data_IF_040721230596
#
_entry.id   IF_040721230596
#
_cell.length_a   1.000
_cell.length_b   1.000
_cell.length_c   1.000
_cell.angle_alpha   90.00
_cell.angle_beta   90.00
_cell.angle_gamma   90.00
#
_symmetry.space_group_name_H-M   'P 1'
#
loop_
_entity.id
_entity.type
_entity.pdbx_description
1 polymer ?
#
# COMPACT_ATOMS: atom_id res chain seq x y z
N UNK A 1 8.69 14.41 -32.16
CA UNK A 1 7.97 13.94 -30.71
C UNK A 1 7.47 12.42 -31.09
N UNK A 2 7.83 11.47 -30.09
CA UNK A 2 6.94 10.48 -30.16
C UNK A 2 5.69 10.41 -30.19
N UNK A 3 4.92 9.37 -30.85
CA UNK A 3 3.29 8.75 -30.95
C UNK A 3 3.56 8.29 -29.53
N UNK A 4 2.73 8.77 -28.19
CA UNK A 4 2.65 8.88 -26.79
C UNK A 4 0.99 8.04 -27.02
N UNK A 5 0.89 6.64 -26.21
CA UNK A 5 -0.51 6.30 -26.37
C UNK A 5 -1.97 7.25 -25.36
N UNK A 6 -0.78 7.97 -24.39
CA UNK A 6 -1.80 8.77 -23.70
C UNK A 6 -2.74 10.08 -24.58
N UNK A 7 -2.03 10.34 -25.57
CA UNK A 7 -2.90 11.19 -26.50
C UNK A 7 -4.30 10.61 -27.16
N UNK A 8 -4.61 9.66 -26.48
CA UNK A 8 -5.82 8.87 -27.03
C UNK A 8 -6.44 8.16 -26.31
N UNK A 9 -7.31 8.80 -25.51
CA UNK A 9 -8.52 7.96 -24.59
C UNK A 9 -9.60 7.06 -25.24
N UNK A 10 -9.35 5.82 -24.97
CA UNK A 10 -10.62 5.55 -25.89
C UNK A 10 -11.71 4.53 -24.77
N UNK A 11 -13.44 4.67 -24.48
CA UNK A 11 -14.08 4.19 -24.12
C UNK A 11 -13.75 3.07 -24.36
N UNK A 12 -13.75 1.77 -23.08
CA UNK A 12 -13.86 0.58 -23.50
C UNK A 12 -14.95 -0.31 -22.52
N UNK A 13 -15.46 -0.81 -23.11
CA UNK A 13 -16.40 -2.08 -22.30
C UNK A 13 -15.34 -2.58 -21.38
N UNK A 14 -16.14 -3.15 -19.99
CA UNK A 14 -15.33 -3.29 -18.64
C UNK A 14 -15.36 -5.13 -18.95
N UNK A 15 -16.31 -5.44 -19.64
CA UNK A 15 -16.43 -6.84 -20.15
C UNK A 15 -15.30 -7.98 -21.04
N UNK A 16 -14.69 -6.68 -21.73
CA UNK A 16 -13.90 -6.92 -23.08
C UNK A 16 -12.14 -7.44 -22.59
N UNK A 17 -12.08 -6.19 -21.21
CA UNK A 17 -11.24 -5.94 -20.60
C UNK A 17 -10.57 -7.26 -19.93
N UNK A 18 -9.41 -8.08 -20.35
CA UNK A 18 -8.22 -8.85 -19.70
C UNK A 18 -7.92 -8.82 -18.64
N UNK A 19 -7.66 -8.73 -17.81
CA UNK A 19 -6.55 -8.85 -16.66
C UNK A 19 -5.65 -9.63 -16.95
N UNK A 20 -4.27 -8.72 -16.85
CA UNK A 20 -2.76 -9.54 -17.20
C UNK A 20 -2.91 -10.72 -16.28
N UNK A 21 -2.91 -11.65 -16.79
CA UNK A 21 -2.88 -13.14 -15.88
C UNK A 21 -1.64 -12.84 -15.05
N UNK A 22 -0.35 -12.73 -14.82
CA UNK A 22 0.69 -12.77 -14.01
C UNK A 22 0.87 -11.25 -13.39
N UNK A 23 0.21 -10.48 -13.19
CA UNK A 23 0.11 -9.16 -12.25
C UNK A 23 0.56 -9.88 -10.83
N UNK A 24 1.94 -9.36 -10.54
CA UNK A 24 2.41 -9.72 -9.21
C UNK A 24 1.59 -9.10 -8.02
N UNK A 25 0.59 -8.01 -8.65
CA UNK A 25 0.22 -7.06 -7.27
C UNK A 25 -1.20 -7.73 -6.79
N UNK A 26 -1.54 -7.66 -5.60
CA UNK A 26 -2.62 -8.30 -4.77
C UNK A 26 -3.24 -6.60 -4.51
N UNK A 27 -4.76 -6.99 -4.99
CA UNK A 27 -5.63 -5.59 -4.54
C UNK A 27 -6.46 -6.43 -3.28
N UNK A 28 -6.33 -6.47 -2.05
CA UNK A 28 -6.92 -6.47 -1.21
C UNK A 28 -8.35 -5.54 -1.56
N UNK A 29 -9.46 -6.21 -0.77
CA UNK A 29 -10.52 -5.22 -0.43
C UNK A 29 -10.96 -4.53 0.05
N UNK A 30 -10.09 -3.95 1.14
CA UNK A 30 -9.84 -2.69 1.61
C UNK A 30 -9.48 -1.62 0.61
N UNK A 31 -8.35 -1.79 -0.05
CA UNK A 31 -7.62 -0.97 -0.99
C UNK A 31 -8.87 -0.58 -2.55
N UNK A 32 -9.45 -1.94 -2.50
CA UNK A 32 -10.55 -2.11 -3.82
C UNK A 32 -11.27 -0.55 -3.54
N UNK A 33 -12.25 -0.82 -1.88
CA UNK A 33 -12.87 0.34 -1.47
C UNK A 33 -12.28 1.74 -1.37
N UNK A 34 -11.15 1.77 -1.44
CA UNK A 34 -10.60 2.97 -1.51
C UNK A 34 -10.31 3.69 -2.75
N UNK A 35 -10.28 2.51 -3.78
CA UNK A 35 -10.48 3.24 -5.21
C UNK A 35 -11.44 3.41 -5.67
N UNK A 36 -12.88 2.28 -5.05
CA UNK A 36 -14.04 3.33 -5.09
C UNK A 36 -14.21 4.89 -4.86
N UNK A 37 -14.35 4.68 -3.73
CA UNK A 37 -14.19 6.32 -3.08
C UNK A 37 -13.70 7.69 -3.90
N UNK A 38 -12.19 6.76 -4.12
CA UNK A 38 -11.39 7.81 -5.08
C UNK A 38 -12.16 8.00 -6.28
N UNK A 39 -12.61 6.85 -7.22
CA UNK A 39 -13.62 7.27 -8.43
C UNK A 39 -14.95 7.83 -7.90
N UNK A 40 -15.73 7.68 -6.92
CA UNK A 40 -17.14 8.32 -6.94
C UNK A 40 -16.65 10.10 -6.57
N UNK A 41 -15.34 9.97 -5.57
CA UNK A 41 -15.24 11.24 -5.32
C UNK A 41 -14.85 12.52 -6.35
N UNK A 42 -13.35 12.24 -7.17
CA UNK A 42 -12.63 12.75 -8.72
C UNK A 42 -13.03 12.05 -9.75
N UNK A 43 -14.24 11.34 -10.06
CA UNK A 43 -14.15 10.38 -11.60
C UNK A 43 -13.46 9.40 -11.83
N UNK A 44 -12.73 9.76 -12.81
CA UNK A 44 -11.94 8.66 -13.59
C UNK A 44 -10.54 9.89 -13.75
N UNK A 45 -9.43 9.62 -12.90
CA UNK A 45 -8.18 10.90 -13.00
C UNK A 45 -7.38 10.00 -14.45
N UNK A 46 -7.21 9.12 -13.82
CA UNK A 46 -5.64 7.91 -14.65
C UNK A 46 -6.90 7.03 -15.73
N UNK A 47 -6.48 7.13 -16.97
CA UNK A 47 -6.81 5.65 -17.34
C UNK A 47 -6.26 4.33 -17.14
N UNK A 48 -7.12 3.50 -17.86
CA UNK A 48 -6.09 1.96 -17.64
C UNK A 48 -5.30 1.77 -19.00
N UNK A 49 -4.39 1.15 -18.84
CA UNK A 49 -3.25 1.00 -19.76
C UNK A 49 -3.48 -0.72 -20.36
N UNK A 50 -4.05 -0.80 -21.08
CA UNK A 50 -4.41 -1.84 -22.12
C UNK A 50 -3.31 -2.27 -23.42
N UNK A 51 -3.43 -3.44 -23.67
CA UNK A 51 -2.47 -3.75 -25.00
C UNK A 51 -3.82 -3.40 -26.50
N UNK A 52 -3.30 -4.08 -27.54
CA UNK A 52 -3.90 -4.05 -28.86
C UNK A 52 -4.75 -5.37 -28.81
N UNK A 53 -4.85 -6.49 -27.70
CA UNK A 53 -6.20 -7.63 -27.53
C UNK A 53 -7.00 -7.13 -26.47
N UNK A 54 -6.94 -5.62 -26.14
CA UNK A 54 -7.70 -5.18 -24.41
C UNK A 54 -7.19 -5.87 -23.10
N UNK A 55 -5.82 -6.76 -23.41
CA UNK A 55 -5.08 -6.68 -22.18
C UNK A 55 -4.90 -5.47 -21.30
N UNK A 56 -5.28 -5.79 -19.76
CA UNK A 56 -5.13 -5.11 -18.74
C UNK A 56 -3.58 -4.59 -18.34
N UNK A 57 -2.81 -4.03 -18.62
CA UNK A 57 -1.34 -3.70 -18.43
C UNK A 57 -0.92 -2.69 -17.04
N UNK A 58 -1.70 -2.06 -16.68
CA UNK A 58 -1.87 -1.33 -15.47
C UNK A 58 -3.43 -0.63 -15.26
N UNK A 59 -4.11 -0.90 -14.15
CA UNK A 59 -4.80 -0.40 -13.76
C UNK A 59 -5.85 -1.84 -12.86
N UNK A 60 -5.38 -2.33 -13.07
CA UNK A 60 -5.77 -3.90 -12.32
C UNK A 60 -7.14 -3.33 -11.24
N UNK A 61 -6.53 -3.19 -9.98
CA UNK A 61 -7.61 -2.48 -9.61
C UNK A 61 -8.75 -1.74 -9.67
N UNK A 62 -8.54 -0.55 -10.58
CA UNK A 62 -9.15 0.50 -10.94
C UNK A 62 -10.29 -0.32 -11.94
N UNK A 63 -10.35 -1.39 -12.70
CA UNK A 63 -11.26 -2.49 -13.32
C UNK A 63 -11.86 -3.13 -12.30
N UNK A 64 -11.30 -3.67 -11.17
CA UNK A 64 -11.87 -4.02 -10.19
C UNK A 64 -12.73 -3.18 -9.33
N UNK A 65 -12.84 -2.23 -9.01
CA UNK A 65 -13.25 -1.23 -8.67
C UNK A 65 -14.67 -0.87 -9.44
N UNK A 66 -14.09 -0.75 -10.80
CA UNK A 66 -15.66 -0.39 -12.00
C UNK A 66 -16.21 -1.54 -11.85
N UNK A 67 -15.71 -2.81 -11.86
CA UNK A 67 -16.26 -3.72 -12.36
C UNK A 67 -17.34 -3.72 -10.74
N UNK A 68 -16.94 -3.53 -9.76
CA UNK A 68 -18.11 -4.14 -8.70
C UNK A 68 -19.20 -2.71 -8.11
N UNK A 69 -18.51 -1.19 -9.12
CA UNK A 69 -19.65 -0.15 -9.09
C UNK A 69 -20.33 -0.25 -9.96
N UNK A 70 -20.54 -1.46 -11.22
CA UNK A 70 -21.16 -1.88 -11.81
C UNK A 70 -21.10 -0.64 -13.11
N UNK A 71 -20.18 -0.30 -13.04
CA UNK A 71 -19.58 1.01 -14.42
C UNK A 71 -19.48 -0.49 -15.73
N UNK A 72 -20.32 0.05 -16.62
CA UNK A 72 -20.23 -0.30 -17.83
C UNK A 72 -19.17 0.01 -19.19
N UNK A 73 -18.32 0.84 -19.02
CA UNK A 73 -17.74 1.69 -19.75
C UNK A 73 -16.13 2.59 -18.98
N UNK A 74 -15.11 1.90 -19.01
CA UNK A 74 -14.13 2.68 -18.42
C UNK A 74 -13.39 3.39 -19.61
N UNK A 75 -12.48 4.61 -19.21
CA UNK A 75 -11.14 5.02 -20.20
C UNK A 75 -9.58 4.26 -20.37
N UNK A 76 -9.31 4.02 -21.17
CA UNK A 76 -8.25 3.33 -21.60
C UNK A 76 -7.39 4.17 -22.43
N UNK A 77 -6.19 3.86 -22.15
CA UNK A 77 -4.83 4.16 -23.37
C UNK A 77 -4.05 2.94 -24.05
N UNK A 78 -3.79 2.84 -25.10
CA UNK A 78 -3.61 1.70 -25.66
C UNK A 78 -2.18 1.60 -26.08
N UNK A 79 -1.31 0.93 -25.66
CA UNK A 79 0.04 0.43 -25.90
C UNK A 79 0.15 -0.17 -26.89
N UNK A 80 0.21 0.77 -28.42
CA UNK A 80 -0.06 0.41 -29.70
C UNK A 80 1.80 0.22 -29.61
N UNK A 81 2.33 -0.78 -30.60
CA UNK A 81 3.78 -1.54 -30.97
C UNK A 81 4.27 -2.02 -29.81
N UNK A 82 3.97 -1.99 -28.73
CA UNK A 82 4.63 -2.63 -27.93
C UNK A 82 5.24 -4.34 -28.33
N UNK A 83 6.00 -4.79 -27.71
CA UNK A 83 6.82 -6.23 -27.77
C UNK A 83 6.16 -6.46 -26.47
N UNK A 84 6.08 -8.65 -26.31
CA UNK A 84 5.38 -8.62 -25.13
C UNK A 84 6.26 -8.54 -24.05
N UNK A 85 7.77 -8.88 -24.31
CA UNK A 85 8.56 -8.31 -23.76
C UNK A 85 8.40 -6.97 -22.63
N UNK A 86 8.22 -5.94 -23.69
CA UNK A 86 7.93 -4.27 -23.21
C UNK A 86 6.63 -4.45 -22.30
N UNK A 87 5.55 -5.30 -22.62
CA UNK A 87 4.44 -5.03 -22.02
C UNK A 87 4.77 -5.86 -20.06
N UNK A 88 5.18 -6.77 -20.38
CA UNK A 88 5.55 -7.84 -19.23
C UNK A 88 6.83 -6.87 -18.52
N UNK A 89 7.54 -6.33 -18.91
CA UNK A 89 8.74 -5.35 -18.26
C UNK A 89 7.82 -4.16 -17.60
N UNK A 90 6.88 -4.00 -18.67
CA UNK A 90 5.93 -2.38 -17.92
C UNK A 90 5.05 -2.49 -16.78
N UNK A 91 4.28 -4.06 -16.80
CA UNK A 91 3.32 -4.40 -15.44
C UNK A 91 4.27 -4.08 -14.01
N UNK A 92 5.70 -4.87 -14.56
CA UNK A 92 6.79 -4.66 -13.28
C UNK A 92 7.23 -3.12 -12.86
N UNK A 93 7.33 -2.83 -13.95
CA UNK A 93 7.56 -1.08 -13.33
C UNK A 93 7.16 -0.20 -13.08
N UNK A 94 5.48 -0.22 -13.85
CA UNK A 94 4.44 0.64 -13.14
C UNK A 94 4.25 0.72 -11.39
N UNK A 95 4.27 -0.77 -11.26
CA UNK A 95 4.54 -0.94 -9.72
C UNK A 95 5.36 -0.99 -8.63
N UNK A 96 7.16 -1.25 -10.05
CA UNK A 96 7.74 -0.03 -8.81
C UNK A 96 8.65 0.94 -8.64
N UNK A 97 8.24 1.80 -9.61
CA UNK A 97 8.47 2.97 -9.78
C UNK A 97 7.45 3.80 -8.83
N UNK A 98 6.33 3.25 -7.88
CA UNK A 98 5.81 4.18 -7.47
C UNK A 98 6.92 3.41 -6.07
N UNK A 99 6.72 2.20 -5.40
CA UNK A 99 7.81 1.45 -4.19
C UNK A 99 8.80 2.67 -4.45
N UNK A 100 9.23 3.06 -5.04
CA UNK A 100 10.76 3.09 -5.40
C UNK A 100 10.60 4.82 -4.48
N UNK A 101 9.65 5.61 -4.84
CA UNK A 101 9.83 6.62 -4.46
C UNK A 101 9.60 7.26 -2.97
N UNK A 102 9.62 7.99 -2.18
CA UNK A 102 9.46 8.59 -0.43
C UNK A 102 8.70 9.65 -0.58
N UNK A 103 7.97 9.76 0.47
CA UNK A 103 7.81 11.07 0.98
C UNK A 103 8.24 11.64 1.95
N UNK A 104 8.34 13.08 1.29
CA UNK A 104 8.50 14.24 2.09
C UNK A 104 7.39 14.39 2.98
N UNK A 105 8.08 13.46 4.25
CA UNK A 105 7.38 13.62 6.20
C UNK A 105 6.48 15.11 6.40
N UNK A 106 7.39 15.95 6.41
CA UNK A 106 7.10 17.15 7.07
C UNK A 106 6.18 17.18 5.99
N UNK A 107 6.11 17.95 4.57
CA UNK A 107 5.15 18.30 3.51
C UNK A 107 3.73 17.52 3.80
N UNK A 108 3.92 16.10 3.68
CA UNK A 108 2.89 15.27 3.95
C UNK A 108 2.03 15.36 4.75
N UNK A 109 2.30 15.55 5.94
CA UNK A 109 1.74 15.43 7.31
C UNK A 109 1.00 17.25 7.18
N UNK A 110 2.03 18.27 6.80
CA UNK A 110 1.32 19.34 7.09
C UNK A 110 0.36 19.83 5.64
N UNK A 111 0.21 18.92 4.79
CA UNK A 111 -1.13 19.15 3.63
C UNK A 111 -2.35 18.05 4.21
N UNK A 112 -1.86 16.95 4.94
CA UNK A 112 -3.03 16.36 5.71
C UNK A 112 -3.73 17.25 6.89
N UNK A 113 -3.11 17.87 7.79
CA UNK A 113 -3.62 18.76 8.41
C UNK A 113 -4.07 19.85 8.16
N UNK A 114 -3.72 20.75 7.10
CA UNK A 114 -4.64 21.50 6.23
C UNK A 114 -5.54 21.41 5.76
N UNK A 115 -6.00 20.24 5.18
CA UNK A 115 -7.00 19.91 4.58
C UNK A 115 -8.30 18.84 5.95
N UNK A 116 -7.41 18.79 6.99
CA UNK A 116 -8.42 18.13 8.32
C UNK A 116 -8.98 19.42 9.01
N UNK A 117 -8.13 20.84 8.89
CA UNK A 117 -8.44 22.33 9.35
C UNK A 117 -9.55 22.87 9.34
N UNK A 118 -9.86 22.20 7.44
CA UNK A 118 -11.09 22.95 6.63
C UNK A 118 -12.39 22.02 6.55
N UNK A 119 -11.97 21.14 7.45
CA UNK A 119 -13.16 19.56 7.58
C UNK A 119 -13.16 18.81 6.30
N UNK A 120 -12.19 18.88 5.72
CA UNK A 120 -12.45 17.93 4.37
C UNK A 120 -11.90 16.52 4.95
N UNK A 121 -12.86 15.33 4.03
CA UNK A 121 -12.91 14.21 4.67
C UNK A 121 -11.52 13.81 4.34
N UNK A 122 -10.71 13.03 5.24
CA UNK A 122 -9.54 12.34 4.98
C UNK A 122 -9.78 11.10 4.39
N UNK A 123 -11.04 9.93 4.72
CA UNK A 123 -11.23 8.20 4.32
C UNK A 123 -10.90 8.27 2.79
N UNK A 124 -10.94 9.26 2.37
CA UNK A 124 -11.45 9.13 0.94
C UNK A 124 -9.58 9.38 0.32
N UNK A 125 -9.01 9.86 0.76
CA UNK A 125 -7.54 10.10 0.33
C UNK A 125 -6.55 8.45 0.60
N UNK A 126 -6.89 7.19 1.02
CA UNK A 126 -6.45 6.44 0.87
C UNK A 126 -5.27 6.58 1.84
N UNK A 127 -5.09 7.06 2.93
CA UNK A 127 -4.59 6.92 4.08
C UNK A 127 -4.44 5.73 5.04
N UNK A 128 -3.42 5.21 5.30
CA UNK A 128 -3.85 4.01 6.81
C UNK A 128 -4.63 4.79 8.30
N UNK A 129 -5.09 3.91 8.57
CA UNK A 129 -5.75 4.15 10.18
C UNK A 129 -5.17 4.82 11.36
N UNK A 130 -4.18 4.13 11.15
CA UNK A 130 -3.34 4.96 12.59
C UNK A 130 -2.62 6.10 11.62
N UNK A 131 -2.33 6.67 10.10
CA UNK A 131 -2.15 8.37 10.14
C UNK A 131 -3.67 8.90 10.36
N UNK A 132 -4.61 8.56 9.93
CA UNK A 132 -5.44 9.04 10.49
C UNK A 132 -6.07 9.47 11.89
N UNK A 133 -5.51 8.62 12.83
CA UNK A 133 -5.57 8.83 14.23
C UNK A 133 -4.52 10.21 14.58
N UNK A 134 -3.40 9.49 14.21
CA UNK A 134 -2.38 10.45 14.29
C UNK A 134 -2.82 11.71 14.02
N UNK A 135 -3.40 12.20 13.21
CA UNK A 135 -3.82 13.90 12.74
C UNK A 135 -4.81 14.36 14.17
N UNK A 136 -5.64 13.80 14.62
CA UNK A 136 -6.64 14.16 15.55
C UNK A 136 -5.55 14.20 17.27
N UNK A 137 -4.36 13.72 17.37
CA UNK A 137 -3.65 13.44 18.30
C UNK A 137 -3.71 15.00 19.11
N UNK A 138 -4.47 15.10 20.08
CA UNK A 138 -3.88 16.31 20.74
C UNK A 138 -2.90 16.22 22.29
N UNK A 139 -2.11 16.50 22.08
CA UNK A 139 -0.87 15.98 22.89
C UNK A 139 -1.72 16.88 24.28
N UNK A 140 -1.62 15.68 25.59
CA UNK A 140 -2.09 16.02 26.50
C UNK A 140 -0.99 17.38 27.20
N UNK A 141 -1.14 18.13 27.64
CA UNK A 141 -0.24 19.51 28.04
C UNK A 141 0.05 19.03 29.55
N UNK A 142 -0.85 18.71 30.19
CA UNK A 142 -0.69 17.98 31.62
C UNK A 142 -0.91 17.05 31.62
N UNK A 143 0.53 15.97 31.22
CA UNK A 143 0.60 14.88 31.37
C UNK A 143 0.70 14.36 32.98
N UNK A 144 -0.16 13.40 33.19
CA UNK A 144 -0.41 12.89 34.70
C UNK A 144 0.86 12.26 34.71
N UNK A 145 1.82 12.89 35.92
CA UNK A 145 2.64 12.16 36.68
C UNK A 145 2.27 10.92 37.64
N UNK A 146 1.11 10.53 37.60
CA UNK A 146 0.33 9.38 38.47
C UNK A 146 0.95 7.99 37.25
N UNK A 147 1.49 7.26 38.07
CA UNK A 147 1.96 5.80 37.58
C UNK A 147 0.42 5.12 37.73
N UNK A 148 -0.40 4.53 36.76
CA UNK A 148 -1.04 3.15 37.75
C UNK A 148 -0.45 2.22 37.76
N UNK A 149 -0.40 1.75 38.69
CA UNK A 149 -0.11 0.10 38.77
C UNK A 149 -0.24 -0.98 37.48
N UNK A 150 0.70 -1.32 36.93
CA UNK A 150 0.31 -2.21 35.90
C UNK A 150 -0.63 -3.07 36.58
N UNK A 151 -1.88 -3.23 36.38
CA UNK A 151 -2.60 -4.54 36.51
C UNK A 151 -2.54 -5.68 35.89
N UNK A 152 -3.04 -7.16 36.40
CA UNK A 152 -2.96 -8.48 35.72
C UNK A 152 -3.93 -8.00 34.18
N UNK A 153 -4.83 -7.42 33.97
CA UNK A 153 -6.06 -7.34 33.16
C UNK A 153 -4.68 -6.31 31.79
N UNK A 154 -4.04 -5.62 32.47
CA UNK A 154 -3.22 -4.59 31.50
C UNK A 154 -1.94 -5.69 30.35
N UNK A 155 -1.57 -6.76 31.35
CA UNK A 155 -0.57 -7.24 31.12
C UNK A 155 -1.20 -8.64 30.32
N UNK A 156 -2.43 -8.59 30.07
CA UNK A 156 -3.39 -9.88 29.31
C UNK A 156 -3.41 -9.30 28.28
N UNK A 157 -3.73 -8.08 28.34
CA UNK A 157 -4.59 -7.23 26.97
C UNK A 157 -2.49 -7.03 26.11
N UNK A 158 -1.93 -7.11 26.43
CA UNK A 158 -0.41 -6.46 26.08
C UNK A 158 -0.13 -7.93 25.32
N UNK A 159 0.10 -8.81 26.32
CA UNK A 159 -0.04 -10.14 26.26
C UNK A 159 -0.55 -10.81 24.59
N UNK A 160 -1.92 -10.34 24.76
CA UNK A 160 -2.94 -10.65 23.54
C UNK A 160 -2.69 -9.94 22.41
N UNK A 161 -2.20 -8.85 22.29
CA UNK A 161 -1.18 -8.29 20.94
C UNK A 161 -0.22 -8.59 20.80
N UNK A 162 0.83 -8.86 21.38
CA UNK A 162 2.23 -9.43 20.75
C UNK A 162 1.88 -10.99 20.82
N UNK A 163 1.92 -11.02 19.10
CA UNK A 163 1.58 -12.63 19.25
C UNK A 163 2.45 -13.65 19.66
N UNK A 164 1.99 -14.52 19.73
CA UNK A 164 2.72 -15.67 20.08
C UNK A 164 4.69 -15.75 20.31
N UNK A 165 4.96 -15.51 21.08
CA UNK A 165 6.78 -15.33 21.54
C UNK A 165 6.82 -16.93 22.00
N UNK A 166 7.04 -17.79 20.75
CA UNK A 166 7.46 -19.20 20.79
C UNK A 166 8.62 -19.11 21.98
N UNK A 167 8.83 -19.57 22.73
CA UNK A 167 10.21 -19.64 23.62
C UNK A 167 11.20 -19.98 22.18
N UNK A 168 12.00 -19.41 22.03
CA UNK A 168 13.48 -19.58 21.57
C UNK A 168 14.02 -20.26 22.42
N UNK A 169 14.03 -21.42 22.34
CA UNK A 169 14.77 -22.78 23.18
C UNK A 169 16.40 -22.10 22.79
N UNK A 170 17.03 -21.81 24.38
CA UNK A 170 18.16 -21.46 24.48
C UNK A 170 19.30 -22.03 23.36
N UNK A 171 19.60 -20.77 22.10
CA UNK A 171 20.67 -21.35 21.24
C UNK A 171 22.25 -21.17 21.88
N UNK A 172 22.38 -22.27 22.20
CA UNK A 172 23.65 -22.57 22.57
C UNK A 172 24.63 -22.64 21.28
N UNK A 173 25.63 -21.61 20.76
CA UNK A 173 26.24 -21.33 20.05
C UNK A 173 27.83 -22.03 20.39
N UNK A 174 28.50 -22.12 19.83
CA UNK A 174 29.80 -22.90 20.02
C UNK A 174 30.81 -21.63 19.38
N UNK A 175 31.53 -20.84 20.19
CA UNK A 175 31.99 -19.52 19.53
C UNK A 175 33.79 -20.00 19.63
N UNK A 176 34.57 -19.86 19.02
CA UNK A 176 36.08 -19.84 19.21
C UNK A 176 36.62 -18.57 19.30
N UNK A 177 37.27 -18.11 20.91
CA UNK A 177 38.01 -17.23 20.66
C UNK A 177 38.86 -16.80 19.53
N UNK A 178 38.64 -15.82 18.70
CA UNK A 178 39.83 -15.56 17.51
C UNK A 178 41.44 -14.99 17.95
N UNK A 179 41.70 -15.11 19.38
CA UNK A 179 42.74 -14.59 19.74
C UNK A 179 43.70 -15.51 20.38
N UNK A 180 42.70 -16.84 21.10
CA UNK A 180 43.42 -17.41 21.74
C UNK A 180 43.23 -19.25 21.12
N UNK A 181 41.97 -19.21 20.22
CA UNK A 181 41.47 -20.35 19.88
C UNK A 181 40.96 -21.42 20.93
N UNK A 182 40.17 -20.91 21.81
CA UNK A 182 39.75 -22.09 22.58
C UNK A 182 38.16 -21.70 22.31
N UNK A 183 37.22 -23.19 22.27
CA UNK A 183 36.31 -22.71 22.55
C UNK A 183 35.34 -23.16 23.79
N UNK A 184 34.37 -22.06 23.18
CA UNK A 184 32.84 -21.82 24.63
C UNK A 184 31.91 -22.02 24.23
N UNK A 185 30.87 -22.11 25.17
CA UNK A 185 29.42 -22.67 24.88
C UNK A 185 28.52 -20.86 25.19
N UNK A 186 28.55 -20.09 24.43
CA UNK A 186 27.60 -18.90 24.45
C UNK A 186 25.95 -19.17 24.34
N UNK A 187 25.25 -19.06 25.56
CA UNK A 187 23.91 -18.83 25.22
C UNK A 187 23.65 -17.63 25.57
N UNK A 188 22.29 -17.65 24.69
CA UNK A 188 22.19 -15.69 24.35
C UNK A 188 21.05 -16.08 25.41
N UNK A 189 20.65 -14.74 25.62
CA UNK A 189 19.85 -14.28 26.73
C UNK A 189 18.47 -13.68 26.24
#
# INVERSE_FOLDING_TARGET
>A
MPDWSAKQIQMRDTTVLNPYDRNPRIHPDSQIEQLKNSIRQWGWTVPILIDESDTVLAGHGRLHAASEMGISEVPCVIAVGWSDEQKRAYVIADNKLAENSSWDTGLYFSEIKALDDIGFDLSIAGLDQDILASVNFEPTLNPSTQYEDVTSDDINLAASTVGEIKPHGQKVSDVICPHCGEEFQVAGQ
#
